data_IF_221450731988
#
_entry.id   IF_221450731988
#
_cell.length_a   1.000
_cell.length_b   1.000
_cell.length_c   1.000
_cell.angle_alpha   90.00
_cell.angle_beta   90.00
_cell.angle_gamma   90.00
#
_symmetry.space_group_name_H-M   'P 1'
#
loop_
_entity.id
_entity.type
_entity.pdbx_description
1 polymer ?
#
# COMPACT_ATOMS: atom_id res chain seq x y z
N UNK A 1 -4.47 1.13 18.66
CA UNK A 1 -2.81 1.16 19.12
C UNK A 1 -2.41 2.23 18.36
N UNK A 2 -1.47 2.87 18.96
CA UNK A 2 -0.40 4.33 18.92
C UNK A 2 0.02 3.86 18.07
N UNK A 3 0.98 4.59 16.82
CA UNK A 3 1.83 4.70 15.99
C UNK A 3 3.13 4.22 17.28
N UNK A 4 3.55 2.82 16.67
CA UNK A 4 5.13 2.65 17.46
C UNK A 4 6.39 2.91 16.89
N UNK A 5 6.37 3.19 15.69
CA UNK A 5 7.21 2.69 14.68
C UNK A 5 7.38 4.16 13.54
N UNK A 6 8.64 4.61 12.93
CA UNK A 6 8.48 5.15 11.59
C UNK A 6 9.30 4.46 10.74
N UNK A 7 9.09 3.74 9.73
CA UNK A 7 9.73 3.29 8.57
C UNK A 7 10.48 4.68 7.11
N UNK A 8 11.18 4.86 7.14
CA UNK A 8 11.97 5.71 6.06
C UNK A 8 12.40 4.94 4.94
N UNK A 9 11.94 5.48 4.03
CA UNK A 9 12.71 5.34 2.65
C UNK A 9 13.67 6.39 2.60
N UNK A 10 15.11 5.81 1.88
CA UNK A 10 16.19 6.32 1.81
C UNK A 10 15.61 7.51 0.54
N UNK A 11 15.92 7.14 -0.50
CA UNK A 11 16.23 7.86 -2.29
C UNK A 11 15.29 8.25 -2.25
N UNK A 12 15.03 9.85 -2.07
CA UNK A 12 14.10 10.64 -2.42
C UNK A 12 13.37 11.47 -1.64
N UNK A 13 13.35 10.14 -0.22
CA UNK A 13 12.52 10.69 1.24
C UNK A 13 13.96 11.31 1.67
N UNK A 14 15.05 10.71 1.96
CA UNK A 14 16.18 11.81 3.40
C UNK A 14 17.04 11.69 1.92
N UNK A 15 17.71 11.20 1.18
CA UNK A 15 18.39 11.50 0.44
C UNK A 15 18.21 11.72 -0.83
N UNK A 16 18.85 12.97 -1.71
CA UNK A 16 18.71 13.36 -2.89
C UNK A 16 19.42 12.54 -3.85
N UNK A 17 19.00 11.51 -3.88
CA UNK A 17 19.64 10.48 -5.14
C UNK A 17 18.82 10.36 -6.22
N UNK A 18 17.46 10.38 -6.14
CA UNK A 18 17.10 9.92 -7.90
C UNK A 18 17.45 9.67 -8.80
N UNK A 19 17.99 11.04 -8.82
CA UNK A 19 18.62 11.86 -10.50
C UNK A 19 20.06 10.95 -10.70
N UNK A 20 20.60 10.52 -9.77
CA UNK A 20 21.66 10.07 -9.12
C UNK A 20 21.38 8.43 -10.19
N UNK A 21 20.29 8.15 -9.47
CA UNK A 21 19.82 6.46 -10.08
C UNK A 21 19.14 6.87 -11.41
N UNK A 22 18.54 7.47 -11.81
CA UNK A 22 18.26 7.74 -13.65
C UNK A 22 19.85 7.56 -13.54
N UNK A 23 20.43 8.38 -13.53
CA UNK A 23 21.62 8.71 -14.65
C UNK A 23 22.90 7.33 -14.59
N UNK A 24 22.56 6.66 -13.42
CA UNK A 24 23.46 5.14 -13.49
C UNK A 24 22.85 4.20 -14.06
N UNK A 25 21.37 4.14 -14.46
CA UNK A 25 20.71 3.66 -15.06
C UNK A 25 21.05 3.86 -16.55
N UNK A 26 21.07 5.22 -17.28
CA UNK A 26 21.12 5.55 -18.34
C UNK A 26 22.28 4.97 -18.84
N UNK A 27 23.62 5.41 -17.89
CA UNK A 27 24.88 5.09 -18.47
C UNK A 27 24.86 3.95 -18.22
N UNK A 28 24.78 2.41 -17.71
CA UNK A 28 24.26 1.12 -17.54
C UNK A 28 24.03 0.72 -19.26
N UNK A 29 22.56 1.17 -19.29
CA UNK A 29 21.73 0.80 -20.46
C UNK A 29 22.88 1.39 -22.11
N UNK A 30 23.53 2.51 -22.16
CA UNK A 30 24.92 2.59 -22.85
C UNK A 30 26.07 1.60 -23.07
N UNK A 31 26.02 1.07 -21.73
CA UNK A 31 27.43 -0.39 -22.15
C UNK A 31 26.61 -1.45 -22.76
N UNK A 32 25.30 -1.63 -22.95
CA UNK A 32 24.44 -2.91 -23.62
C UNK A 32 23.79 -2.08 -24.68
N UNK A 33 24.00 -1.08 -25.62
CA UNK A 33 23.61 -0.66 -26.84
C UNK A 33 22.50 0.19 -26.97
N UNK A 34 21.88 0.09 -25.53
CA UNK A 34 20.63 0.65 -25.48
C UNK A 34 20.63 2.27 -25.14
N UNK A 35 19.60 3.00 -25.91
CA UNK A 35 19.27 4.29 -25.54
C UNK A 35 18.10 4.51 -24.66
N UNK A 36 18.07 5.20 -23.74
CA UNK A 36 16.37 4.97 -23.22
C UNK A 36 16.52 6.49 -22.49
N UNK A 37 15.08 6.94 -22.74
CA UNK A 37 15.18 8.55 -22.11
C UNK A 37 14.61 8.31 -20.91
N UNK A 38 15.34 10.05 -19.75
CA UNK A 38 14.94 9.67 -18.62
C UNK A 38 13.88 9.86 -18.01
N UNK A 39 12.67 10.14 -18.52
CA UNK A 39 11.24 10.49 -18.31
C UNK A 39 10.85 8.91 -17.79
N UNK A 40 11.53 8.01 -18.94
CA UNK A 40 10.67 6.71 -18.76
C UNK A 40 11.57 5.75 -17.38
N UNK A 41 12.88 6.15 -17.27
CA UNK A 41 13.76 5.72 -15.93
C UNK A 41 12.71 6.65 -15.15
N UNK A 42 12.59 7.60 -14.85
CA UNK A 42 12.45 8.25 -13.75
C UNK A 42 11.02 8.06 -13.21
N UNK A 43 9.63 7.63 -14.07
CA UNK A 43 8.52 6.84 -13.52
C UNK A 43 8.78 5.75 -13.03
N UNK A 44 9.80 4.67 -12.79
CA UNK A 44 9.90 3.27 -12.16
C UNK A 44 10.67 3.79 -11.23
N UNK A 45 11.17 4.87 -11.36
CA UNK A 45 12.70 5.04 -9.92
C UNK A 45 11.60 4.92 -8.67
N UNK A 46 12.08 4.20 -7.69
CA UNK A 46 11.07 3.91 -6.23
C UNK A 46 10.90 2.44 -5.74
N UNK A 47 11.11 1.54 -7.54
CA UNK A 47 10.76 0.29 -7.26
C UNK A 47 12.73 -0.30 -7.52
N UNK A 48 12.57 -1.27 -6.91
CA UNK A 48 14.01 -2.28 -6.70
C UNK A 48 14.66 -2.63 -8.05
N UNK A 49 15.52 -2.30 -8.44
CA UNK A 49 16.29 -3.08 -9.57
C UNK A 49 15.26 -4.69 -9.94
N UNK A 50 15.20 -5.16 -9.16
CA UNK A 50 14.17 -6.78 -9.52
C UNK A 50 12.55 -6.32 -10.20
N UNK A 51 12.27 -5.38 -10.13
CA UNK A 51 11.01 -4.68 -10.91
C UNK A 51 11.38 -3.26 -12.25
N UNK A 52 12.00 -2.83 -11.51
CA UNK A 52 12.42 -1.65 -12.08
C UNK A 52 13.38 -2.04 -13.80
N UNK A 53 14.27 -3.14 -13.77
CA UNK A 53 14.92 -3.39 -15.28
C UNK A 53 13.80 -3.81 -15.99
N UNK A 54 12.99 -4.98 -15.70
CA UNK A 54 11.97 -5.72 -16.61
C UNK A 54 10.99 -4.26 -17.08
N UNK A 55 10.17 -3.54 -16.07
CA UNK A 55 9.73 -2.80 -16.24
C UNK A 55 10.09 -1.47 -17.36
N UNK A 56 10.85 -0.98 -17.49
CA UNK A 56 12.33 -0.09 -18.17
C UNK A 56 12.62 -0.92 -19.69
N UNK A 57 13.46 -2.32 -19.74
CA UNK A 57 13.63 -2.77 -20.99
C UNK A 57 13.05 -3.85 -21.25
N UNK A 58 12.38 -4.56 -20.42
CA UNK A 58 11.38 -5.72 -20.74
C UNK A 58 11.82 -7.17 -20.34
N UNK A 59 11.01 -8.04 -20.42
CA UNK A 59 11.34 -9.05 -19.65
C UNK A 59 12.47 -10.12 -20.32
N UNK A 60 12.72 -9.93 -21.57
CA UNK A 60 13.39 -10.81 -22.59
C UNK A 60 14.38 -9.94 -22.31
N UNK A 61 14.82 -8.96 -22.00
CA UNK A 61 15.98 -8.17 -21.50
C UNK A 61 16.76 -8.65 -19.99
N UNK A 62 15.49 -8.47 -19.34
CA UNK A 62 16.01 -9.09 -18.01
C UNK A 62 16.65 -10.32 -17.96
N UNK A 63 15.81 -11.34 -18.36
CA UNK A 63 16.54 -13.23 -18.69
C UNK A 63 17.69 -13.16 -19.31
N UNK A 64 18.07 -12.01 -20.21
CA UNK A 64 18.92 -12.43 -21.00
C UNK A 64 20.12 -11.77 -20.13
N UNK A 65 20.31 -10.32 -19.72
CA UNK A 65 21.18 -9.55 -19.02
C UNK A 65 20.99 -9.08 -17.85
N UNK A 66 19.85 -9.01 -17.29
CA UNK A 66 19.50 -8.58 -15.52
C UNK A 66 20.36 -8.60 -15.02
N UNK A 67 21.46 -10.07 -14.34
CA UNK A 67 22.36 -10.12 -13.17
C UNK A 67 23.60 -8.86 -13.61
N UNK A 68 24.02 -8.53 -15.35
CA UNK A 68 25.08 -8.37 -15.37
C UNK A 68 25.06 -6.58 -15.43
N UNK A 69 23.45 -6.15 -15.63
CA UNK A 69 23.05 -5.14 -15.99
C UNK A 69 23.04 -4.10 -14.72
N UNK A 70 22.54 -5.06 -13.81
CA UNK A 70 21.98 -4.21 -12.11
C UNK A 70 23.96 -4.23 -11.66
N UNK A 71 24.73 -4.92 -11.92
CA UNK A 71 26.25 -4.85 -11.41
C UNK A 71 26.88 -3.66 -12.34
N UNK A 72 26.71 -3.59 -13.93
CA UNK A 72 26.75 -2.30 -14.60
C UNK A 72 26.26 -0.59 -13.56
N UNK A 73 24.85 -0.89 -13.51
CA UNK A 73 24.06 -0.01 -12.72
C UNK A 73 24.94 0.58 -11.30
N UNK A 74 25.28 -0.36 -10.05
CA UNK A 74 25.64 -0.46 -9.48
C UNK A 74 27.13 0.16 -8.95
N UNK A 75 27.65 0.24 -10.38
CA UNK A 75 29.50 0.50 -10.64
C UNK A 75 29.12 2.39 -10.88
N UNK A 76 27.92 2.34 -11.88
CA UNK A 76 27.99 3.56 -12.38
C UNK A 76 27.14 4.42 -10.99
N UNK A 77 26.51 4.06 -10.04
CA UNK A 77 26.03 4.74 -8.99
C UNK A 77 27.43 4.84 -8.31
N UNK A 78 27.73 4.09 -8.01
CA UNK A 78 29.32 4.27 -7.22
C UNK A 78 30.09 5.47 -7.60
N UNK A 79 30.02 5.42 -8.95
CA UNK A 79 30.58 6.52 -9.68
C UNK A 79 29.91 8.15 -9.18
N UNK A 80 28.46 7.79 -9.92
CA UNK A 80 27.81 9.21 -10.04
C UNK A 80 27.45 9.29 -8.65
N UNK A 81 28.02 8.53 -7.89
CA UNK A 81 27.69 9.44 -6.49
C UNK A 81 28.83 9.93 -5.83
N UNK A 82 29.92 9.25 -5.86
CA UNK A 82 31.18 10.30 -5.57
C UNK A 82 31.62 11.65 -6.61
N UNK A 83 30.85 11.85 -7.70
CA UNK A 83 31.56 12.53 -8.23
C UNK A 83 30.35 13.61 -7.95
N UNK A 84 28.83 13.91 -7.92
CA UNK A 84 28.09 14.40 -7.91
C UNK A 84 27.90 14.73 -6.69
N UNK A 85 28.24 14.48 -5.56
CA UNK A 85 28.25 14.89 -4.14
C UNK A 85 26.56 14.89 -3.28
N UNK A 86 26.09 13.93 -3.17
CA UNK A 86 24.75 13.88 -2.46
C UNK A 86 24.68 14.25 -1.51
N UNK A 87 23.32 14.71 -1.21
CA UNK A 87 23.13 15.62 -0.28
C UNK A 87 22.03 14.88 0.62
N UNK A 88 21.49 15.21 2.14
CA UNK A 88 20.89 15.02 2.74
C UNK A 88 19.66 15.94 2.30
N UNK A 89 18.32 15.62 2.59
CA UNK A 89 17.18 16.67 2.08
C UNK A 89 17.29 17.38 3.70
N UNK A 90 16.78 18.44 3.54
CA UNK A 90 16.94 19.40 5.05
C UNK A 90 15.91 18.19 5.67
N UNK A 91 16.13 18.50 7.26
CA UNK A 91 14.94 17.97 7.66
C UNK A 91 15.99 16.58 8.08
N UNK A 92 16.19 15.73 7.10
CA UNK A 92 16.34 14.32 7.61
C UNK A 92 16.18 13.38 8.52
N UNK A 93 18.05 14.29 9.45
CA UNK A 93 18.39 14.06 10.84
C UNK A 93 17.26 14.39 11.78
N UNK A 94 17.11 15.69 11.68
CA UNK A 94 15.73 15.98 12.56
C UNK A 94 14.68 15.23 12.67
N UNK A 95 14.17 14.55 11.08
CA UNK A 95 12.86 13.74 11.10
C UNK A 95 13.01 12.47 12.23
N UNK A 96 14.07 12.18 12.31
CA UNK A 96 14.58 10.98 12.83
C UNK A 96 14.79 11.23 14.49
N UNK A 97 15.11 12.32 14.91
CA UNK A 97 15.57 12.88 16.25
C UNK A 97 14.16 13.15 16.44
N UNK A 98 13.55 13.86 15.97
CA UNK A 98 12.17 14.18 16.34
C UNK A 98 11.15 13.03 16.67
N UNK A 99 11.44 12.11 15.73
CA UNK A 99 10.48 10.89 15.86
C UNK A 99 11.04 9.76 17.49
N UNK A 100 12.47 9.87 17.72
CA UNK A 100 12.90 9.21 19.05
C UNK A 100 12.30 10.17 19.88
N UNK A 101 12.82 11.03 20.08
CA UNK A 101 12.22 12.21 20.98
C UNK A 101 10.39 11.70 21.73
N UNK A 102 9.62 11.41 20.59
CA UNK A 102 8.59 11.13 20.64
C UNK A 102 8.02 9.74 21.42
N UNK A 103 9.39 8.38 21.62
CA UNK A 103 8.90 7.40 21.46
C UNK A 103 8.72 6.03 20.51
N UNK A 104 8.57 7.02 19.36
CA UNK A 104 8.74 5.95 18.32
C UNK A 104 10.38 5.28 17.86
N UNK A 105 10.10 3.80 17.59
CA UNK A 105 11.43 3.48 16.68
C UNK A 105 11.42 3.68 15.36
N UNK A 106 12.83 3.74 15.00
CA UNK A 106 13.04 4.16 13.13
C UNK A 106 13.65 3.27 12.64
N UNK A 107 13.33 2.95 11.38
CA UNK A 107 14.14 2.10 10.45
C UNK A 107 14.43 2.61 9.18
N UNK A 108 15.10 2.70 8.47
CA UNK A 108 15.25 2.66 6.80
C UNK A 108 14.92 0.95 6.39
N UNK A 109 13.99 1.84 5.03
CA UNK A 109 13.00 0.72 4.68
C UNK A 109 13.57 0.94 3.27
N UNK A 110 14.37 0.63 3.10
CA UNK A 110 15.26 0.94 1.23
C UNK A 110 15.29 -0.64 0.41
N UNK A 111 14.61 -0.15 -0.88
CA UNK A 111 14.95 -1.29 -1.82
C UNK A 111 17.01 -0.83 -2.53
N UNK A 112 17.48 -0.06 -1.93
CA UNK A 112 18.94 -0.04 -1.93
C UNK A 112 20.15 -1.51 -2.16
N UNK A 113 20.52 -1.59 -2.97
CA UNK A 113 21.87 -2.71 -1.59
C UNK A 113 22.52 -1.88 -0.62
N UNK A 114 23.25 -2.51 -0.06
CA UNK A 114 24.20 -2.77 1.27
C UNK A 114 25.29 -1.57 -0.11
N UNK A 115 25.77 -1.99 -0.64
CA UNK A 115 26.88 -1.23 -1.66
C UNK A 115 26.32 0.32 -2.18
N UNK A 116 25.16 0.36 -2.29
CA UNK A 116 24.92 1.50 -3.13
C UNK A 116 24.42 2.29 -1.86
N UNK A 117 23.92 1.81 -0.15
CA UNK A 117 24.06 2.55 0.85
C UNK A 117 25.44 3.15 1.09
N UNK A 118 26.59 2.02 1.15
CA UNK A 118 28.05 2.65 1.24
C UNK A 118 28.34 3.62 0.49
N UNK A 119 27.86 3.59 -0.82
CA UNK A 119 28.43 4.54 -1.86
C UNK A 119 27.92 6.03 -1.59
N UNK A 120 26.16 6.00 -1.20
CA UNK A 120 24.93 6.79 -0.17
C UNK A 120 25.73 7.83 0.78
N UNK A 121 26.03 6.92 1.39
CA UNK A 121 26.12 7.58 2.77
C UNK A 121 27.89 8.08 2.57
N UNK A 122 28.99 7.40 2.39
CA UNK A 122 30.73 8.05 1.77
C UNK A 122 30.25 9.31 0.77
N UNK A 123 29.08 9.29 -0.07
CA UNK A 123 29.26 10.87 -0.72
C UNK A 123 28.68 11.57 0.40
N UNK A 124 27.22 11.31 0.78
CA UNK A 124 26.69 12.60 1.77
C UNK A 124 27.63 12.78 3.17
N UNK A 125 28.48 12.11 3.82
CA UNK A 125 29.18 12.01 4.58
C UNK A 125 28.41 12.50 6.11
N UNK A 126 27.47 11.48 6.41
CA UNK A 126 26.97 11.06 7.44
C UNK A 126 26.18 9.89 6.97
N UNK A 127 26.52 9.09 7.91
CA UNK A 127 25.91 7.55 7.90
C UNK A 127 24.61 7.29 8.83
N UNK A 128 23.65 7.34 7.95
CA UNK A 128 22.08 7.36 8.88
C UNK A 128 21.94 6.14 9.54
N UNK A 129 22.40 4.83 9.49
CA UNK A 129 22.45 3.70 10.13
C UNK A 129 22.91 4.15 11.40
N UNK A 130 23.77 4.70 11.84
CA UNK A 130 24.10 5.29 13.19
C UNK A 130 22.61 5.64 14.09
N UNK A 131 21.90 6.43 12.86
CA UNK A 131 21.26 7.25 13.53
C UNK A 131 19.64 6.40 13.99
N UNK A 132 19.49 5.30 13.66
CA UNK A 132 18.13 4.32 13.53
C UNK A 132 18.59 3.70 14.34
N UNK A 133 16.92 2.54 14.53
CA UNK A 133 17.15 1.06 15.19
C UNK A 133 17.29 0.43 14.57
N UNK A 134 16.93 0.34 13.25
CA UNK A 134 17.12 -1.18 12.02
C UNK A 134 17.35 -0.41 10.65
N UNK A 135 17.92 -1.34 9.63
CA UNK A 135 18.29 -0.99 8.81
C UNK A 135 17.61 -2.29 7.47
N UNK A 136 16.85 -1.84 6.61
CA UNK A 136 16.52 -2.97 5.95
C UNK A 136 17.20 -2.59 4.56
N UNK A 137 17.39 -3.41 3.43
CA UNK A 137 18.14 -3.50 2.53
C UNK A 137 17.44 -4.30 1.40
N UNK A 138 17.68 -4.36 -0.01
CA UNK A 138 17.57 -5.31 -1.30
C UNK A 138 17.45 -6.63 -1.14
N UNK A 139 18.66 -6.73 0.35
CA UNK A 139 18.86 -8.33 0.41
C UNK A 139 17.56 -8.95 1.42
N UNK A 140 16.66 -7.95 2.18
CA UNK A 140 15.94 -8.53 3.73
C UNK A 140 14.26 -8.58 3.05
N UNK A 141 14.31 -8.64 1.59
CA UNK A 141 13.02 -8.41 0.52
C UNK A 141 13.32 -9.44 -0.23
N UNK A 142 12.18 -10.14 -0.49
CA UNK A 142 12.24 -11.59 -1.96
C UNK A 142 11.83 -10.73 -3.17
N UNK A 143 11.07 -9.85 -2.91
CA UNK A 143 10.26 -8.46 -3.68
C UNK A 143 10.44 -7.09 -3.56
N UNK A 144 10.85 -6.42 -4.69
CA UNK A 144 11.01 -5.08 -4.42
C UNK A 144 9.49 -4.19 -4.11
N UNK A 145 9.33 -3.16 -3.50
CA UNK A 145 8.26 -1.84 -3.62
C UNK A 145 7.62 -1.65 -5.66
N UNK A 146 7.03 -2.22 -5.41
CA UNK A 146 5.26 -2.19 -4.48
C UNK A 146 5.05 -3.27 -3.49
N UNK A 147 5.77 -4.86 -3.58
CA UNK A 147 5.37 -5.26 -2.43
C UNK A 147 5.77 -5.53 -1.29
N UNK A 148 4.98 -5.72 -0.69
CA UNK A 148 5.37 -5.51 1.10
C UNK A 148 6.37 -5.72 2.09
N UNK A 149 7.52 -6.47 1.45
CA UNK A 149 8.23 -7.62 2.22
C UNK A 149 9.74 -6.63 2.41
N UNK A 150 9.53 -5.24 1.91
CA UNK A 150 10.99 -4.59 2.90
C UNK A 150 10.08 -3.85 3.95
N UNK A 151 8.73 -3.57 3.64
CA UNK A 151 8.10 -2.72 5.02
C UNK A 151 7.94 -3.95 6.26
N UNK A 152 7.79 -5.17 5.68
CA UNK A 152 7.18 -6.01 6.13
C UNK A 152 8.55 -6.65 7.52
N UNK A 153 9.94 -7.02 6.36
CA UNK A 153 11.12 -7.06 6.78
C UNK A 153 11.24 -6.06 8.33
N UNK A 154 10.97 -4.41 7.70
CA UNK A 154 11.44 -3.51 8.64
C UNK A 154 10.46 -3.55 10.14
N UNK A 155 9.54 -4.16 9.70
CA UNK A 155 8.75 -3.74 11.42
C UNK A 155 9.01 -5.32 12.15
N UNK A 156 9.26 -6.55 11.33
CA UNK A 156 10.03 -7.26 12.58
C UNK A 156 11.39 -6.83 12.60
N UNK A 157 12.45 -6.27 11.91
CA UNK A 157 13.49 -6.23 12.75
C UNK A 157 13.62 -5.28 13.92
N UNK A 158 12.09 -4.49 13.55
CA UNK A 158 11.70 -3.31 14.99
C UNK A 158 11.06 -4.05 15.97
N UNK A 159 10.40 -5.61 16.00
CA UNK A 159 9.85 -5.93 16.95
C UNK A 159 8.10 -5.39 16.89
N UNK A 160 8.13 -4.49 15.91
CA UNK A 160 6.71 -3.97 16.23
C UNK A 160 5.57 -3.99 14.69
N UNK A 161 4.40 -4.41 15.15
CA UNK A 161 3.57 -4.77 13.71
C UNK A 161 3.04 -3.87 12.65
N UNK A 162 3.21 -4.39 11.78
CA UNK A 162 3.08 -3.30 10.17
C UNK A 162 1.59 -2.30 10.77
N UNK A 163 0.40 -3.30 11.38
CA UNK A 163 -0.63 -1.77 11.25
C UNK A 163 0.10 -0.87 12.77
N UNK A 164 0.92 -0.74 13.31
CA UNK A 164 1.34 0.03 14.24
C UNK A 164 2.76 1.37 13.60
N UNK A 165 2.98 0.66 12.03
CA UNK A 165 4.19 1.35 11.33
C UNK A 165 3.47 2.50 10.71
N UNK A 166 4.37 3.33 9.98
CA UNK A 166 3.98 4.79 9.17
C UNK A 166 4.98 4.37 8.41
N UNK A 167 5.08 4.07 7.06
CA UNK A 167 6.29 4.11 6.01
C UNK A 167 6.09 6.14 5.59
N UNK A 168 6.98 6.48 5.60
CA UNK A 168 7.79 7.92 4.48
C UNK A 168 7.98 7.20 3.71
N UNK A 169 7.69 8.06 2.25
CA UNK A 169 7.98 7.82 1.17
C UNK A 169 7.80 8.67 0.07
N UNK A 170 8.56 8.73 -0.86
CA UNK A 170 8.17 10.04 -2.13
C UNK A 170 7.41 9.15 -3.33
N UNK A 171 7.70 8.08 -3.10
CA UNK A 171 6.77 7.28 -4.29
C UNK A 171 5.70 7.07 -4.43
N UNK A 172 4.86 6.43 -5.39
CA UNK A 172 3.62 5.68 -5.29
C UNK A 172 3.74 4.22 -4.73
N UNK A 173 5.02 3.58 -5.23
CA UNK A 173 5.28 2.43 -4.81
C UNK A 173 5.54 1.97 -3.07
N UNK A 174 5.85 3.73 -2.79
CA UNK A 174 5.67 3.87 -1.11
C UNK A 174 4.67 3.27 -0.55
N UNK A 175 3.69 4.28 -1.08
CA UNK A 175 1.98 4.39 -0.95
C UNK A 175 1.46 2.47 -1.21
N UNK A 176 1.85 1.52 -2.17
CA UNK A 176 1.33 0.78 -2.55
C UNK A 176 2.02 -0.58 -1.72
N UNK A 177 3.09 -0.22 -1.16
CA UNK A 177 3.92 -1.28 -0.53
C UNK A 177 3.41 -0.94 1.20
N UNK A 178 3.57 0.12 1.54
CA UNK A 178 2.61 0.59 3.17
C UNK A 178 1.60 -0.25 2.67
N UNK A 179 0.89 0.06 2.53
CA UNK A 179 -1.04 -0.39 2.28
C UNK A 179 -0.51 -2.37 1.70
N UNK A 180 0.16 -2.67 1.51
CA UNK A 180 0.24 -3.73 1.16
C UNK A 180 0.81 -4.78 2.25
N UNK A 181 1.64 -4.08 2.91
CA UNK A 181 2.08 -4.57 4.79
C UNK A 181 0.80 -4.32 5.51
N UNK A 182 -0.15 -3.27 5.24
CA UNK A 182 -1.57 -2.84 6.41
C UNK A 182 -0.38 -1.49 7.04
N UNK A 183 0.56 -1.42 6.71
CA UNK A 183 1.14 0.02 7.65
C UNK A 183 0.57 1.53 6.79
N UNK A 184 0.47 2.13 7.85
CA UNK A 184 0.39 3.49 7.40
C UNK A 184 1.29 3.89 6.44
N UNK A 185 0.85 5.21 5.50
CA UNK A 185 1.75 5.81 4.45
C UNK A 185 1.67 7.10 4.63
N UNK A 186 2.42 8.00 4.75
CA UNK A 186 2.76 9.25 4.63
C UNK A 186 3.70 10.05 3.62
N UNK A 187 3.36 10.89 2.69
CA UNK A 187 4.01 11.21 1.14
C UNK A 187 4.75 12.34 1.58
N UNK A 188 6.02 12.50 0.78
CA UNK A 188 6.73 13.55 0.89
C UNK A 188 6.70 14.22 -0.63
N UNK A 189 6.78 14.74 -1.37
CA UNK A 189 6.89 15.64 -2.64
C UNK A 189 7.63 15.79 -3.27
N UNK A 190 8.86 15.28 -3.07
CA UNK A 190 10.89 15.74 -3.23
C UNK A 190 10.53 15.30 -4.40
N UNK A 191 10.58 14.71 -5.08
CA UNK A 191 10.22 13.88 -6.90
C UNK A 191 9.49 13.93 -7.62
N UNK A 192 9.30 13.30 -8.74
CA UNK A 192 8.05 13.18 -9.56
C UNK A 192 7.34 13.32 -9.05
N UNK A 193 6.38 12.60 -8.04
CA UNK A 193 5.18 12.24 -7.15
C UNK A 193 4.83 13.63 -6.42
N UNK A 194 3.64 14.28 -7.20
CA UNK A 194 2.94 15.20 -6.87
C UNK A 194 2.06 14.74 -5.25
N UNK A 195 1.89 15.88 -4.57
CA UNK A 195 1.09 15.43 -3.41
C UNK A 195 -0.52 14.83 -3.55
N UNK A 196 -0.69 15.03 -4.95
CA UNK A 196 -2.23 14.27 -5.46
C UNK A 196 -1.83 13.06 -5.71
N UNK A 197 -0.62 12.61 -6.52
CA UNK A 197 -0.24 11.37 -6.55
C UNK A 197 -0.20 10.35 -5.32
N UNK A 198 0.66 10.80 -4.33
CA UNK A 198 0.88 10.39 -3.24
C UNK A 198 -0.74 10.12 -2.47
N UNK A 199 -1.29 11.20 -2.25
CA UNK A 199 -2.52 10.89 -1.75
C UNK A 199 -3.50 9.99 -2.40
N UNK A 200 -3.39 10.21 -3.39
CA UNK A 200 -4.00 8.96 -4.26
C UNK A 200 -3.31 7.14 -4.06
N UNK A 201 -1.90 6.97 -3.89
CA UNK A 201 -1.87 5.65 -3.53
C UNK A 201 -1.38 5.82 -1.88
N UNK A 202 -2.44 6.47 -1.50
CA UNK A 202 -3.20 6.50 0.18
C UNK A 202 -2.11 6.88 1.22
N UNK A 203 -1.62 7.90 0.38
CA UNK A 203 -1.28 8.62 1.57
C UNK A 203 -1.93 9.15 2.76
N UNK A 204 -1.78 9.66 3.96
CA UNK A 204 -2.82 9.62 5.15
C UNK A 204 -2.50 11.50 5.19
N UNK A 205 -1.12 12.04 5.06
CA UNK A 205 -0.60 13.56 5.01
C UNK A 205 0.18 13.56 3.70
N UNK A 206 0.89 14.56 3.49
CA UNK A 206 1.64 15.00 2.27
C UNK A 206 2.45 16.32 2.54
N UNK A 207 3.30 16.23 2.83
CA UNK A 207 4.64 17.11 2.80
C UNK A 207 5.13 17.31 1.62
N UNK A 208 5.66 18.79 1.23
CA UNK A 208 5.70 19.31 -0.01
C UNK A 208 7.97 19.17 0.46
N UNK A 209 8.31 18.94 1.34
CA UNK A 209 9.65 18.44 1.84
C UNK A 209 10.22 17.60 3.39
N UNK A 210 11.01 16.92 3.04
CA UNK A 210 11.57 16.07 4.16
C UNK A 210 11.63 17.38 5.59
N UNK A 211 11.88 18.62 5.20
CA UNK A 211 11.89 19.52 6.32
C UNK A 211 10.53 19.73 7.08
N UNK A 212 9.48 20.34 5.87
CA UNK A 212 8.08 20.29 6.62
C UNK A 212 7.52 19.42 6.96
N UNK A 213 7.76 17.91 7.07
CA UNK A 213 7.41 17.07 7.61
C UNK A 213 8.00 16.72 8.98
N UNK A 214 9.30 16.99 9.23
CA UNK A 214 9.84 16.88 10.13
C UNK A 214 9.60 18.28 11.25
N UNK A 215 8.89 19.34 10.93
CA UNK A 215 8.44 20.58 11.77
C UNK A 215 7.73 20.00 12.02
N UNK A 216 6.41 19.27 11.72
CA UNK A 216 4.93 19.36 11.36
C UNK A 216 4.76 17.71 11.43
N UNK A 217 5.94 16.84 11.98
CA UNK A 217 5.70 15.59 12.25
C UNK A 217 4.43 15.11 13.48
N UNK A 218 4.08 15.83 14.21
CA UNK A 218 2.68 15.57 14.90
C UNK A 218 1.74 15.80 14.66
N UNK A 219 1.67 16.61 13.41
CA UNK A 219 0.57 16.65 12.49
C UNK A 219 0.76 15.02 11.27
N UNK A 220 1.64 14.60 11.19
CA UNK A 220 2.05 13.69 10.38
C UNK A 220 1.57 11.71 10.84
N UNK A 221 1.86 11.91 12.42
CA UNK A 221 1.54 11.15 13.20
C UNK A 221 -0.10 11.11 14.00
N UNK A 222 -0.16 12.22 13.87
CA UNK A 222 -2.01 12.35 14.21
C UNK A 222 -2.86 12.03 12.82
N UNK A 223 -2.53 11.98 12.04
CA UNK A 223 -2.77 11.56 10.15
C UNK A 223 -2.70 9.68 10.14
N UNK A 224 -1.53 9.23 10.47
CA UNK A 224 -1.06 8.17 10.20
C UNK A 224 -1.28 7.37 11.17
N UNK A 225 -2.00 7.41 12.41
CA UNK A 225 -2.21 6.88 13.88
C UNK A 225 -3.41 6.35 13.01
N UNK A 226 -3.00 4.73 13.62
CA UNK A 226 -4.12 3.61 13.49
C UNK A 226 -5.29 4.54 14.18
N UNK A 227 -5.82 4.88 13.77
CA UNK A 227 -6.53 5.99 14.09
C UNK A 227 -7.91 5.55 15.21
N UNK A 228 -8.89 5.92 16.07
CA UNK A 228 -9.68 5.55 17.25
C UNK A 228 -10.30 4.14 16.56
N UNK A 229 -10.04 4.05 15.16
CA UNK A 229 -10.57 3.29 14.16
C UNK A 229 -9.32 1.76 13.86
N UNK A 230 -8.97 1.56 14.93
CA UNK A 230 -8.35 -0.08 15.12
C UNK A 230 -9.27 -0.97 15.33
N UNK A 231 -9.86 -1.17 14.54
CA UNK A 231 -10.61 -2.54 14.83
C UNK A 231 -9.88 -3.54 15.75
N UNK A 232 -10.45 -4.09 16.98
CA UNK A 232 -9.85 -4.68 17.68
C UNK A 232 -10.77 -6.23 16.82
N UNK A 233 -9.80 -7.36 17.07
CA UNK A 233 -9.94 -8.40 16.89
C UNK A 233 -11.08 -8.81 16.79
N UNK A 234 -11.38 -8.37 17.99
CA UNK A 234 -13.00 -9.11 18.56
C UNK A 234 -14.34 -7.93 17.97
N UNK A 235 -13.86 -6.75 17.71
CA UNK A 235 -14.59 -6.30 16.76
C UNK A 235 -14.62 -6.36 15.61
N UNK A 236 -13.65 -6.79 14.56
CA UNK A 236 -13.27 -7.33 13.70
C UNK A 236 -14.65 -8.81 13.35
N UNK A 237 -14.58 -9.35 14.19
CA UNK A 237 -14.99 -10.72 14.51
C UNK A 237 -16.66 -10.49 14.92
N UNK A 238 -16.96 -9.59 14.99
CA UNK A 238 -18.36 -9.31 15.44
C UNK A 238 -19.45 -8.82 14.40
N UNK A 239 -18.06 -8.16 13.46
CA UNK A 239 -18.52 -6.90 12.25
C UNK A 239 -19.06 -8.42 11.46
N UNK A 240 -17.65 -9.28 11.24
CA UNK A 240 -17.61 -10.16 10.49
C UNK A 240 -19.01 -11.28 10.08
N UNK A 241 -19.00 -11.46 11.34
CA UNK A 241 -20.40 -12.46 11.62
C UNK A 241 -22.14 -11.59 11.66
N UNK A 242 -21.93 -10.18 11.80
CA UNK A 242 -23.09 -9.16 11.38
C UNK A 242 -23.47 -9.45 9.74
N UNK A 243 -22.24 -9.26 8.81
CA UNK A 243 -21.71 -9.77 7.34
C UNK A 243 -22.66 -10.76 6.92
N UNK A 244 -21.97 -11.75 7.55
CA UNK A 244 -22.01 -13.60 7.26
C UNK A 244 -24.04 -13.52 7.35
N UNK A 245 -24.92 -12.88 8.57
CA UNK A 245 -25.98 -12.64 8.58
C UNK A 245 -26.75 -12.24 6.92
N UNK A 246 -26.21 -11.04 6.82
CA UNK A 246 -26.65 -10.53 5.56
C UNK A 246 -26.68 -11.50 4.42
N UNK A 247 -25.25 -11.88 4.69
CA UNK A 247 -24.97 -13.14 3.50
C UNK A 247 -25.97 -14.69 3.33
N UNK A 248 -26.30 -14.85 4.72
CA UNK A 248 -27.42 -15.45 4.44
C UNK A 248 -28.70 -15.09 4.64
N UNK A 249 -29.16 -14.15 4.82
CA UNK A 249 -30.46 -13.86 4.31
C UNK A 249 -30.81 -13.40 2.74
N UNK A 250 -29.54 -13.34 1.95
CA UNK A 250 -29.34 -13.39 0.87
C UNK A 250 -29.52 -14.83 0.22
N UNK A 251 -29.13 -15.63 0.51
CA UNK A 251 -29.12 -17.20 0.28
C UNK A 251 -30.31 -17.31 -0.01
N UNK A 252 -30.86 -17.31 1.28
CA UNK A 252 -32.68 -17.84 1.58
C UNK A 252 -33.42 -16.87 0.63
N UNK A 253 -32.74 -15.85 0.25
CA UNK A 253 -33.92 -14.85 -1.13
C UNK A 253 -33.53 -15.06 -2.18
N UNK A 254 -32.67 -16.25 -2.27
CA UNK A 254 -31.93 -16.90 -3.74
C UNK A 254 -31.08 -15.98 -4.77
N UNK A 255 -30.82 -15.08 -3.68
CA UNK A 255 -29.16 -14.12 -4.35
C UNK A 255 -28.05 -15.21 -3.93
N UNK A 256 -26.68 -14.39 -4.53
CA UNK A 256 -25.31 -15.09 -4.16
C UNK A 256 -25.54 -14.36 -2.61
N UNK A 257 -24.57 -15.15 -1.95
CA UNK A 257 -24.39 -15.27 -0.67
C UNK A 257 -23.54 -14.64 -0.02
N UNK A 258 -23.92 -13.10 -0.04
CA UNK A 258 -22.73 -12.03 -0.20
C UNK A 258 -23.50 -11.18 0.72
N UNK A 259 -22.87 -10.70 1.62
CA UNK A 259 -23.15 -9.53 2.77
C UNK A 259 -22.24 -8.49 3.26
N UNK A 260 -22.32 -7.54 3.69
CA UNK A 260 -21.64 -6.13 4.00
C UNK A 260 -22.58 -5.44 5.43
N UNK A 261 -21.68 -4.60 5.89
CA UNK A 261 -21.91 -3.78 7.06
C UNK A 261 -20.84 -2.58 6.98
N UNK A 262 -21.80 -1.56 6.87
CA UNK A 262 -20.39 -0.20 6.95
C UNK A 262 -20.92 -0.23 8.88
N UNK A 263 -19.41 0.69 9.22
CA UNK A 263 -19.45 0.51 10.96
C UNK A 263 -18.47 1.20 11.49
N UNK A 264 -18.77 1.83 12.12
CA UNK A 264 -17.61 2.27 12.91
C UNK A 264 -16.41 1.98 13.86
N UNK A 265 -15.28 2.70 14.23
CA UNK A 265 -14.44 1.78 14.35
C UNK A 265 -14.81 0.71 15.98
N UNK A 266 -15.36 1.26 17.10
CA UNK A 266 -16.11 0.93 17.91
C UNK A 266 -16.74 -0.69 17.80
N UNK A 267 -17.60 -0.44 16.83
CA UNK A 267 -18.29 -2.04 16.47
C UNK A 267 -19.82 -1.82 15.90
N UNK A 268 -19.73 -0.47 16.41
CA UNK A 268 -21.43 0.17 16.16
C UNK A 268 -21.51 0.27 14.31
N UNK A 269 -22.53 -0.76 14.40
CA UNK A 269 -22.94 -0.62 12.91
C UNK A 269 -24.53 -0.07 12.29
N UNK A 270 -23.52 0.61 11.29
CA UNK A 270 -24.24 1.83 10.44
C UNK A 270 -25.18 1.49 9.43
N UNK A 271 -24.98 0.83 8.84
CA UNK A 271 -25.28 0.37 7.73
C UNK A 271 -25.68 -1.06 7.15
N UNK A 272 -26.43 -1.85 6.64
CA UNK A 272 -26.21 -3.12 6.12
C UNK A 272 -27.27 -3.11 4.79
N UNK A 273 -26.06 -4.13 3.80
CA UNK A 273 -26.36 -4.72 2.94
C UNK A 273 -25.97 -5.92 2.53
N UNK A 274 -27.00 -6.43 1.53
CA UNK A 274 -27.10 -7.87 1.05
C UNK A 274 -26.87 -7.94 -0.66
N UNK A 275 -26.47 -9.08 -1.15
CA UNK A 275 -27.29 -9.04 -2.42
C UNK A 275 -28.23 -9.50 -2.91
N UNK A 276 -28.57 -8.33 -3.69
CA UNK A 276 -29.75 -8.77 -4.48
C UNK A 276 -29.88 -8.55 -6.12
N UNK A 277 -28.62 -8.88 -6.63
CA UNK A 277 -28.57 -8.76 -7.86
C UNK A 277 -29.71 -9.96 -8.71
N UNK A 278 -30.29 -11.13 -8.26
CA UNK A 278 -31.00 -11.63 -8.90
C UNK A 278 -32.29 -11.48 -8.55
N UNK A 279 -32.87 -11.20 -7.45
CA UNK A 279 -33.58 -11.12 -6.60
C UNK A 279 -34.41 -9.82 -7.40
N UNK A 280 -33.69 -8.45 -7.16
CA UNK A 280 -34.05 -7.19 -8.12
C UNK A 280 -33.87 -6.32 -9.34
N UNK A 281 -33.31 -7.91 -9.90
CA UNK A 281 -32.83 -8.30 -11.62
C UNK A 281 -31.96 -6.81 -12.03
N UNK A 282 -31.04 -6.47 -10.90
CA UNK A 282 -30.11 -5.35 -11.26
C UNK A 282 -29.06 -6.30 -10.74
N UNK A 283 -27.79 -6.08 -12.04
CA UNK A 283 -26.18 -6.36 -11.74
C UNK A 283 -25.55 -5.56 -10.80
N UNK A 284 -26.09 -4.44 -10.26
CA UNK A 284 -25.07 -3.05 -9.12
C UNK A 284 -25.51 -3.33 -7.95
N UNK A 285 -27.02 -4.23 -7.56
CA UNK A 285 -26.86 -4.35 -6.48
C UNK A 285 -26.59 -5.39 -5.50
N UNK A 286 -25.22 -5.01 -5.23
CA UNK A 286 -24.41 -5.95 -4.84
C UNK A 286 -24.14 -5.29 -3.13
N UNK A 287 -23.92 -5.99 -2.37
CA UNK A 287 -24.01 -6.22 -0.62
C UNK A 287 -22.98 -5.02 -0.42
N UNK A 288 -22.39 -4.56 -0.57
CA UNK A 288 -21.47 -3.76 -0.47
C UNK A 288 -22.42 -2.02 -1.23
N UNK A 289 -22.29 -2.53 -1.94
CA UNK A 289 -23.47 -1.09 -2.68
C UNK A 289 -24.66 -0.88 -1.79
N UNK A 290 -25.60 -1.67 -1.77
CA UNK A 290 -26.79 -2.21 -1.13
C UNK A 290 -26.66 -1.02 0.86
N UNK A 291 -24.84 -1.61 0.87
CA UNK A 291 -24.60 -0.88 2.27
C UNK A 291 -24.40 0.44 2.77
N UNK A 292 -23.81 0.66 1.41
CA UNK A 292 -23.17 2.06 0.86
C UNK A 292 -24.41 3.08 0.77
N UNK A 293 -25.49 2.12 -0.28
CA UNK A 293 -27.11 3.12 -0.42
C UNK A 293 -27.59 3.60 1.10
N UNK A 294 -27.71 2.42 2.29
CA UNK A 294 -28.59 2.35 3.36
C UNK A 294 -27.86 3.15 4.05
N UNK A 295 -26.21 3.22 4.02
CA UNK A 295 -25.57 4.34 5.06
C UNK A 295 -26.20 6.28 4.52
N UNK A 296 -26.45 6.30 3.14
CA UNK A 296 -26.94 6.99 2.71
C UNK A 296 -25.49 8.56 2.64
N UNK A 297 -25.41 9.75 2.65
CA UNK A 297 -24.61 10.54 2.24
C UNK A 297 -23.49 10.66 3.44
N UNK A 298 -22.75 10.21 3.48
CA UNK A 298 -21.42 9.76 4.01
C UNK A 298 -20.97 11.07 4.61
N UNK A 299 -20.80 11.28 5.48
CA UNK A 299 -20.03 12.33 6.73
C UNK A 299 -18.96 12.02 7.48
N UNK A 300 -19.08 10.91 8.01
CA UNK A 300 -18.52 10.83 9.47
C UNK A 300 -16.92 10.11 8.18
N UNK A 301 -15.22 10.49 9.38
CA UNK A 301 -14.35 9.93 8.69
C UNK A 301 -14.29 8.72 9.63
N UNK A 302 -13.42 7.71 9.07
CA UNK A 302 -13.17 6.39 9.61
C UNK A 302 -14.08 5.16 9.57
N UNK A 303 -15.30 5.38 8.84
CA UNK A 303 -15.81 4.48 8.58
C UNK A 303 -15.36 3.18 7.68
N UNK A 304 -15.50 1.55 8.31
CA UNK A 304 -15.17 0.69 7.92
C UNK A 304 -16.04 0.02 7.02
N UNK A 305 -16.07 -0.63 5.71
CA UNK A 305 -17.01 -1.54 4.94
C UNK A 305 -15.89 -3.33 5.43
N UNK A 306 -16.85 -4.26 5.86
CA UNK A 306 -16.66 -5.54 6.39
C UNK A 306 -17.51 -6.35 5.50
N UNK A 307 -17.54 -6.83 4.68
CA UNK A 307 -18.26 -8.00 3.57
C UNK A 307 -17.28 -9.30 3.76
N UNK A 308 -18.32 -10.14 3.13
CA UNK A 308 -17.98 -11.74 3.41
C UNK A 308 -17.19 -12.29 2.12
N UNK A 309 -17.17 -11.33 0.89
CA UNK A 309 -16.47 -12.00 0.49
C UNK A 309 -15.55 -10.30 -0.56
N UNK A 310 -14.30 -10.86 -1.03
CA UNK A 310 -13.66 -9.78 -1.72
C UNK A 310 -14.47 -8.94 -2.89
N UNK A 311 -14.65 -7.52 -2.64
CA UNK A 311 -15.17 -6.20 -3.33
C UNK A 311 -14.70 -6.39 -4.93
N UNK A 312 -15.10 -6.42 -5.70
CA UNK A 312 -14.99 -6.00 -6.73
C UNK A 312 -14.78 -4.33 -7.33
N UNK A 313 -14.62 -4.06 -8.76
CA UNK A 313 -13.88 -2.77 -8.69
C UNK A 313 -14.72 -1.79 -8.34
N UNK A 314 -15.94 -1.79 -9.06
CA UNK A 314 -17.34 -1.15 -8.89
C UNK A 314 -17.29 -0.65 -7.14
N UNK A 315 -17.59 -1.60 -6.05
CA UNK A 315 -18.04 -1.61 -4.79
C UNK A 315 -15.89 -1.02 -4.54
N UNK A 316 -15.26 -1.53 -4.80
CA UNK A 316 -14.24 -0.63 -4.13
C UNK A 316 -13.98 0.59 -4.77
N UNK A 317 -14.43 1.31 -5.70
CA UNK A 317 -14.70 2.61 -6.33
C UNK A 317 -15.94 3.24 -5.36
N UNK A 318 -16.77 2.79 -5.39
CA UNK A 318 -18.10 3.38 -4.51
C UNK A 318 -17.07 3.78 -3.09
N UNK A 319 -16.62 2.67 -1.83
CA UNK A 319 -16.24 2.87 -1.18
C UNK A 319 -15.36 3.90 -1.03
N UNK A 320 -14.43 3.92 -1.51
CA UNK A 320 -13.63 5.29 -2.47
C UNK A 320 -14.79 6.62 -2.45
N UNK A 321 -15.12 6.62 -2.81
CA UNK A 321 -16.19 8.03 -3.17
C UNK A 321 -17.10 8.17 -1.97
N UNK A 322 -17.45 6.90 -1.00
CA UNK A 322 -18.18 7.32 0.35
C UNK A 322 -17.28 7.33 0.99
N UNK A 323 -15.65 7.55 0.63
CA UNK A 323 -14.40 8.29 1.68
C UNK A 323 -14.31 7.04 3.03
N UNK A 324 -14.61 5.89 2.73
CA UNK A 324 -14.73 4.96 4.11
C UNK A 324 -12.84 4.66 4.00
N UNK A 325 -12.82 4.62 5.45
CA UNK A 325 -11.21 4.32 5.87
C UNK A 325 -10.63 3.03 5.48
N UNK A 326 -11.76 1.89 5.33
CA UNK A 326 -10.90 0.77 5.46
C UNK A 326 -11.97 0.21 4.75
N UNK A 327 -11.88 -1.08 3.87
CA UNK A 327 -12.54 -2.34 3.21
C UNK A 327 -11.97 -3.41 3.76
N UNK A 328 -12.79 -4.31 4.54
CA UNK A 328 -12.15 -5.37 5.54
C UNK A 328 -13.17 -6.85 4.97
N UNK A 329 -12.53 -7.75 4.36
CA UNK A 329 -13.54 -9.00 3.80
C UNK A 329 -12.75 -10.11 3.80
N UNK A 330 -13.68 -11.04 3.93
CA UNK A 330 -13.41 -12.68 4.68
C UNK A 330 -13.20 -13.37 3.62
N UNK A 331 -13.31 -13.73 2.51
CA UNK A 331 -13.26 -14.72 1.47
C UNK A 331 -13.04 -13.96 -0.03
N UNK A 332 -11.26 -13.95 -0.11
CA UNK A 332 -11.31 -13.78 -1.61
C UNK A 332 -11.83 -14.25 -2.74
N UNK A 333 -11.76 -13.30 -3.40
CA UNK A 333 -12.67 -13.82 -4.80
C UNK A 333 -11.66 -13.36 -6.44
N UNK A 334 -11.28 -14.51 -6.53
CA UNK A 334 -10.23 -15.24 -8.17
C UNK A 334 -11.14 -14.45 -8.61
N UNK A 335 -12.14 -14.50 -9.20
CA UNK A 335 -12.60 -14.27 -10.93
C UNK A 335 -12.98 -12.59 -11.03
N UNK A 336 -13.35 -12.29 -9.92
CA UNK A 336 -13.71 -10.25 -9.71
C UNK A 336 -13.12 -9.69 -8.77
N UNK A 337 -12.30 -9.61 -7.59
CA UNK A 337 -12.06 -9.39 -6.86
C UNK A 337 -10.79 -8.33 -7.02
N UNK A 338 -10.84 -7.13 -6.56
CA UNK A 338 -10.61 -6.12 -6.96
C UNK A 338 -8.98 -5.52 -5.98
N UNK A 339 -9.01 -5.90 -5.08
CA UNK A 339 -8.05 -5.56 -3.88
C UNK A 339 -6.47 -5.50 -4.44
N UNK A 340 -6.29 -6.08 -5.78
CA UNK A 340 -5.06 -6.57 -5.77
C UNK A 340 -4.84 -5.73 -7.41
N UNK A 341 -5.74 -5.31 -8.36
CA UNK A 341 -6.27 -5.32 -9.03
C UNK A 341 -6.37 -3.65 -9.61
N UNK A 342 -6.71 -2.83 -8.41
CA UNK A 342 -6.96 -1.22 -8.63
C UNK A 342 -5.60 -0.74 -7.76
N UNK A 343 -4.60 -0.90 -8.63
CA UNK A 343 -3.53 0.24 -8.67
C UNK A 343 -4.32 1.93 -8.97
N UNK A 344 -4.16 2.59 -8.11
CA UNK A 344 -4.10 4.34 -8.26
C UNK A 344 -3.73 4.77 -9.79
N UNK A 345 -4.89 4.68 -10.65
CA UNK A 345 -4.79 5.72 -11.73
C UNK A 345 -4.06 6.69 -11.63
N UNK A 346 -2.95 6.80 -11.78
CA UNK A 346 -2.67 8.43 -11.39
C UNK A 346 -2.82 9.34 -13.48
N UNK A 347 -3.84 9.89 -12.62
CA UNK A 347 -4.72 11.54 -13.75
C UNK A 347 -5.45 11.44 -13.08
N UNK A 348 -5.75 12.71 -13.19
CA UNK A 348 -6.86 14.19 -13.15
C UNK A 348 -8.00 13.35 -12.33
N UNK A 349 -8.28 13.39 -11.08
CA UNK A 349 -9.46 13.60 -10.48
C UNK A 349 -8.89 15.33 -9.28
N UNK A 350 -9.86 15.96 -9.36
CA UNK A 350 -9.78 17.25 -8.67
C UNK A 350 -10.82 16.37 -7.24
N UNK A 351 -10.38 16.51 -6.49
CA UNK A 351 -11.17 15.81 -4.91
C UNK A 351 -10.02 14.24 -4.67
N UNK A 352 -10.05 14.69 -3.49
CA UNK A 352 -9.19 13.05 -2.72
C UNK A 352 -10.41 12.21 -1.98
N UNK A 353 -10.46 11.42 -3.69
CA UNK A 353 -11.04 10.11 -3.13
C UNK A 353 -10.04 9.27 -2.49
N UNK A 354 -9.71 9.44 -0.77
CA UNK A 354 -8.72 7.88 -0.65
C UNK A 354 -8.79 6.96 -0.75
N UNK A 355 -8.52 5.57 -1.38
CA UNK A 355 -8.66 4.77 -1.46
C UNK A 355 -8.55 4.09 -0.34
N UNK A 356 -9.57 3.31 -0.05
CA UNK A 356 -9.83 2.62 1.40
C UNK A 356 -8.70 1.57 1.71
N UNK A 357 -8.28 0.98 2.98
CA UNK A 357 -7.22 0.40 3.26
C UNK A 357 -7.85 -1.30 2.93
N UNK A 358 -7.27 -1.98 2.00
CA UNK A 358 -8.05 -3.03 1.93
C UNK A 358 -7.58 -4.07 2.43
N UNK A 359 -7.98 -5.02 3.58
CA UNK A 359 -7.26 -6.37 3.82
C UNK A 359 -8.54 -7.34 4.20
N UNK A 360 -7.91 -8.35 3.94
CA UNK A 360 -8.35 -10.01 4.81
C UNK A 360 -8.90 -9.82 6.12
N UNK A 361 -10.12 -9.89 6.63
CA UNK A 361 -10.71 -10.16 7.68
C UNK A 361 -11.05 -11.91 8.30
N UNK A 362 -11.50 -11.65 9.25
CA UNK A 362 -12.06 -13.14 9.85
C UNK A 362 -13.32 -13.64 9.26
N UNK A 363 -13.89 -15.02 9.36
CA UNK A 363 -15.26 -14.98 8.40
C UNK A 363 -14.92 -16.28 7.60
N UNK A 364 -13.49 -16.65 6.68
CA UNK A 364 -13.48 -17.29 5.73
C UNK A 364 -13.82 -18.35 5.56
N UNK A 365 -13.83 -19.03 6.87
CA UNK A 365 -14.92 -20.75 6.71
C UNK A 365 -16.08 -20.81 6.88
N UNK A 366 -16.63 -19.62 7.25
CA UNK A 366 -17.93 -19.50 7.15
C UNK A 366 -18.35 -18.95 6.19
N UNK A 367 -18.06 -18.03 5.39
CA UNK A 367 -18.27 -17.80 3.93
C UNK A 367 -18.52 -18.64 2.91
N UNK A 368 -17.35 -19.53 3.07
CA UNK A 368 -17.00 -20.59 2.16
C UNK A 368 -18.16 -21.34 2.18
N UNK A 369 -18.58 -21.89 3.49
CA UNK A 369 -19.36 -22.66 4.08
C UNK A 369 -20.90 -22.41 2.97
N UNK A 370 -20.90 -20.91 3.33
CA UNK A 370 -22.27 -20.39 2.37
C UNK A 370 -22.15 -20.67 0.88
N UNK A 371 -20.94 -20.30 0.23
CA UNK A 371 -20.87 -20.46 -1.38
C UNK A 371 -20.93 -21.69 -1.84
N UNK A 372 -20.50 -22.51 -0.47
CA UNK A 372 -20.66 -24.63 -0.86
C UNK A 372 -22.28 -24.73 -0.91
N UNK A 373 -22.93 -23.78 0.20
CA UNK A 373 -24.32 -24.14 -0.32
C UNK A 373 -24.97 -23.90 -1.33
N UNK A 374 -25.02 -22.21 -1.32
CA UNK A 374 -25.51 -21.71 -2.46
C UNK A 374 -24.77 -22.93 -3.79
N UNK A 375 -23.46 -22.95 -3.56
CA UNK A 375 -23.37 -23.86 -5.88
C UNK A 375 -24.00 -25.02 -5.68
N UNK A 376 -24.70 -25.85 -5.07
CA UNK A 376 -25.58 -26.67 -5.19
C UNK A 376 -26.53 -26.00 -6.20
N UNK A 377 -26.81 -24.98 -6.20
CA UNK A 377 -27.90 -24.90 -7.29
C UNK A 377 -27.36 -24.27 -8.27
N UNK A 378 -25.91 -23.83 -8.35
CA UNK A 378 -25.31 -23.78 -10.02
C UNK A 378 -25.37 -22.42 -10.00
N UNK A 379 -25.07 -21.23 -10.81
CA UNK A 379 -24.78 -19.98 -10.84
C UNK A 379 -23.22 -19.88 -10.52
N UNK A 380 -23.66 -18.17 -10.42
CA UNK A 380 -22.42 -17.52 -9.54
C UNK A 380 -21.36 -18.20 -8.57
N UNK A 381 -21.96 -18.70 -7.75
CA UNK A 381 -21.39 -19.80 -6.69
C UNK A 381 -20.88 -20.69 -6.59
N UNK A 382 -21.12 -21.62 -7.53
CA UNK A 382 -20.17 -22.47 -8.48
C UNK A 382 -19.71 -21.93 -9.07
N UNK A 383 -19.10 -21.45 -9.77
CA UNK A 383 -17.81 -21.01 -10.83
C UNK A 383 -17.12 -20.33 -9.87
N UNK A 384 -17.49 -19.29 -8.80
CA UNK A 384 -16.93 -18.56 -7.12
C UNK A 384 -16.08 -20.83 -6.72
N UNK A 385 -16.81 -20.85 -6.47
CA UNK A 385 -16.11 -22.45 -5.82
C UNK A 385 -14.90 -23.09 -6.55
N UNK A 386 -15.36 -23.46 -7.88
CA UNK A 386 -14.46 -24.12 -8.56
C UNK A 386 -13.47 -22.60 -8.72
N UNK A 387 -13.37 -21.95 -8.48
CA UNK A 387 -11.78 -20.93 -8.81
C UNK A 387 -11.49 -21.02 -7.29
N UNK A 388 -12.00 -21.23 -6.24
CA UNK A 388 -11.02 -21.20 -5.07
C UNK A 388 -10.19 -22.59 -4.99
N UNK A 389 -10.67 -23.24 -5.82
CA UNK A 389 -9.82 -25.24 -5.85
C UNK A 389 -10.71 -26.00 -5.20
N UNK A 390 -11.77 -26.10 -5.31
CA UNK A 390 -13.29 -26.12 -4.62
C UNK A 390 -13.19 -27.95 -3.74
#
# INVERSE_FOLDING_TARGET
MALAALLLDLDGTLVDANAAHTESLIRAASEFGLVVPSDRVDREIGKGADLLVPAVFGAAFEAAHGEAFREAVGRHYADVARSEKLRLFDGAERLIAAAHSRGLRVALATSSTEADLEATFASVGTDLRDLVDAVTTASDAEASKPEPDIVLAAAHKLGVPPAACALVGDTVFDGAAARAAGAAFVGVATWRASEADLRGAGARATFATTADLADRLDEALAAAAPGAHALTAAVLDALAAEALREAEAALDAGDAPIGAVVARADGTVLARGRNRSSTGNDRLRHAETEALHALGPAGEPGLVLVTTLEPCAMCLGAAAEAGLHAVVYALGAPLNGASRRLLPVAGDVDGASTVPLVARGPGREASLALVRRAAASGGYAARLLASLGG
#
